data_IF_373199825372
#
_entry.id   IF_373199825372
#
_cell.length_a   1.000
_cell.length_b   1.000
_cell.length_c   1.000
_cell.angle_alpha   90.00
_cell.angle_beta   90.00
_cell.angle_gamma   90.00
#
_symmetry.space_group_name_H-M   'P 1'
#
loop_
_entity.id
_entity.type
_entity.pdbx_description
1 polymer ?
#
# COMPACT_ATOMS: atom_id res chain seq x y z
N UNK A 1 -73.21 -7.67 -45.73
CA UNK A 1 -73.54 -7.77 -44.06
C UNK A 1 -72.26 -8.63 -44.16
N UNK A 2 -70.93 -8.15 -43.16
CA UNK A 2 -70.34 -8.78 -42.83
C UNK A 2 -70.27 -10.19 -41.94
N UNK A 3 -69.69 -11.29 -41.31
CA UNK A 3 -69.43 -12.42 -40.55
C UNK A 3 -68.44 -11.54 -39.53
N UNK A 4 -68.42 -11.40 -38.39
CA UNK A 4 -67.06 -11.10 -37.75
C UNK A 4 -66.75 -12.10 -37.23
N UNK A 5 -65.29 -12.74 -37.23
CA UNK A 5 -64.35 -13.57 -36.71
C UNK A 5 -63.91 -13.00 -35.70
N UNK A 6 -63.85 -13.57 -34.25
CA UNK A 6 -63.43 -13.22 -32.81
C UNK A 6 -62.04 -14.21 -33.25
N UNK A 7 -61.06 -12.85 -33.48
CA UNK A 7 -59.30 -14.38 -32.85
C UNK A 7 -59.44 -14.08 -31.50
N UNK A 8 -58.92 -15.13 -31.07
CA UNK A 8 -57.94 -15.50 -29.65
C UNK A 8 -56.81 -14.92 -29.65
N UNK A 9 -56.26 -13.89 -28.81
CA UNK A 9 -55.23 -14.12 -28.50
C UNK A 9 -54.80 -14.90 -26.91
N UNK A 10 -53.60 -15.83 -27.26
CA UNK A 10 -53.10 -16.15 -25.83
C UNK A 10 -51.90 -15.39 -25.52
N UNK A 11 -51.84 -14.31 -24.80
CA UNK A 11 -50.48 -13.89 -23.78
C UNK A 11 -50.17 -15.14 -23.24
N UNK A 12 -48.88 -15.32 -23.86
CA UNK A 12 -47.99 -16.39 -23.49
C UNK A 12 -47.30 -15.25 -22.08
N UNK A 13 -47.31 -15.59 -20.77
CA UNK A 13 -46.76 -14.65 -19.88
C UNK A 13 -45.30 -14.96 -19.56
N UNK A 14 -44.49 -14.88 -20.21
CA UNK A 14 -42.98 -14.75 -20.32
C UNK A 14 -42.65 -14.34 -18.62
N UNK A 15 -42.56 -15.02 -17.99
CA UNK A 15 -41.82 -14.90 -16.48
C UNK A 15 -40.56 -14.13 -16.81
N UNK A 16 -40.03 -13.35 -16.72
CA UNK A 16 -39.06 -12.48 -16.28
C UNK A 16 -38.78 -12.60 -15.14
N UNK A 17 -37.70 -13.70 -14.75
CA UNK A 17 -36.70 -13.27 -13.07
C UNK A 17 -36.12 -12.48 -13.19
N UNK A 18 -36.88 -11.53 -11.91
CA UNK A 18 -35.57 -10.00 -11.79
C UNK A 18 -34.09 -10.81 -11.29
N UNK A 19 -33.16 -11.04 -12.67
CA UNK A 19 -32.28 -10.91 -11.57
C UNK A 19 -31.39 -10.23 -10.44
N UNK A 20 -31.61 -10.56 -9.58
CA UNK A 20 -30.69 -9.88 -8.26
C UNK A 20 -29.66 -9.28 -8.94
N UNK A 21 -29.49 -8.18 -9.25
CA UNK A 21 -28.16 -7.57 -9.80
C UNK A 21 -27.50 -6.77 -8.33
N UNK A 22 -26.90 -8.28 -8.09
CA UNK A 22 -25.14 -8.14 -6.82
C UNK A 22 -24.29 -6.56 -7.56
N UNK A 23 -24.96 -5.73 -6.60
CA UNK A 23 -23.96 -4.45 -7.02
C UNK A 23 -22.46 -4.98 -5.97
N UNK A 24 -21.44 -5.00 -6.85
CA UNK A 24 -20.60 -4.93 -6.30
C UNK A 24 -20.23 -3.71 -5.35
N UNK A 25 -19.67 -4.75 -4.08
CA UNK A 25 -19.38 -3.50 -3.18
C UNK A 25 -17.87 -2.26 -3.54
N UNK A 26 -18.48 -1.40 -3.98
CA UNK A 26 -16.97 -0.55 -3.69
C UNK A 26 -16.07 -0.22 -2.84
N UNK A 27 -14.59 -0.08 -2.65
CA UNK A 27 -13.94 0.20 -1.87
C UNK A 27 -14.81 1.26 -1.25
N UNK A 28 -14.65 1.04 0.27
CA UNK A 28 -14.97 1.78 1.24
C UNK A 28 -13.70 2.94 1.54
N UNK A 29 -14.17 4.55 1.75
CA UNK A 29 -13.49 5.22 2.06
C UNK A 29 -13.61 5.34 3.35
N UNK A 30 -12.31 4.57 4.40
CA UNK A 30 -13.01 4.87 5.88
C UNK A 30 -11.91 6.08 6.41
N UNK A 31 -11.23 6.79 5.52
CA UNK A 31 -10.69 7.94 5.95
C UNK A 31 -10.28 8.75 4.66
N UNK A 32 -10.28 9.92 4.50
CA UNK A 32 -9.82 10.93 3.40
C UNK A 32 -9.18 12.40 3.94
N UNK A 33 -8.23 12.35 3.73
CA UNK A 33 -8.01 14.68 3.64
C UNK A 33 -7.16 14.81 2.45
N UNK A 34 -7.79 15.95 1.81
CA UNK A 34 -6.72 16.38 1.38
C UNK A 34 -6.10 17.66 1.44
N UNK A 35 -5.85 18.23 2.38
CA UNK A 35 -5.21 19.50 3.54
C UNK A 35 -5.15 20.22 2.58
N UNK A 36 -6.50 20.84 1.71
CA UNK A 36 -6.52 21.90 1.38
C UNK A 36 -6.99 23.14 2.41
N UNK A 37 -7.48 22.82 3.50
CA UNK A 37 -7.89 23.36 4.48
C UNK A 37 -7.05 23.21 5.94
N UNK A 38 -7.42 23.70 6.96
CA UNK A 38 -6.33 22.97 8.49
C UNK A 38 -7.86 21.94 9.33
N UNK A 39 -7.43 20.67 9.21
CA UNK A 39 -7.78 19.72 9.02
C UNK A 39 -6.94 19.37 10.70
N UNK A 40 -6.20 19.87 11.55
CA UNK A 40 -5.12 19.84 12.34
C UNK A 40 -5.52 19.60 13.83
N UNK A 41 -7.13 19.83 13.74
CA UNK A 41 -7.78 18.93 14.48
C UNK A 41 -8.33 17.85 14.64
N UNK A 42 -8.62 17.01 13.49
CA UNK A 42 -8.93 15.65 13.56
C UNK A 42 -7.80 14.66 13.52
N UNK A 43 -6.27 15.08 13.94
CA UNK A 43 -5.06 14.72 13.91
C UNK A 43 -4.50 14.42 15.07
N UNK A 44 -4.03 13.29 15.63
CA UNK A 44 -3.06 12.80 16.86
C UNK A 44 -1.67 13.49 16.30
N UNK A 45 -1.12 14.21 16.93
CA UNK A 45 0.40 14.88 16.45
C UNK A 45 0.83 14.42 17.70
N UNK A 46 2.30 13.51 17.41
CA UNK A 46 3.29 13.35 18.11
C UNK A 46 4.23 13.85 18.36
N UNK A 47 5.32 14.57 19.12
CA UNK A 47 6.53 15.03 18.55
C UNK A 47 7.05 14.67 20.17
N UNK A 48 8.41 14.14 19.66
CA UNK A 48 9.53 13.59 20.29
C UNK A 48 10.13 14.73 21.13
N UNK A 49 10.54 15.71 20.11
CA UNK A 49 11.17 16.51 20.87
C UNK A 49 10.95 18.35 20.43
N UNK A 50 9.80 18.49 20.87
CA UNK A 50 8.76 19.60 20.74
C UNK A 50 9.52 20.91 20.54
N UNK A 51 9.50 21.63 19.53
CA UNK A 51 10.24 22.68 18.89
C UNK A 51 11.72 22.53 18.13
N UNK A 52 11.71 21.04 17.92
CA UNK A 52 12.70 20.54 17.35
C UNK A 52 12.39 19.83 16.10
N UNK A 53 10.82 19.56 16.35
CA UNK A 53 10.14 18.63 15.15
C UNK A 53 8.55 18.76 15.48
N UNK A 54 7.62 18.86 14.62
CA UNK A 54 6.14 19.21 14.35
C UNK A 54 5.90 18.85 12.96
N UNK A 55 4.49 19.35 12.64
CA UNK A 55 3.61 18.95 11.73
C UNK A 55 2.82 20.56 11.80
N UNK A 56 2.67 20.84 10.34
CA UNK A 56 2.22 21.81 9.91
C UNK A 56 1.13 21.85 8.58
N UNK A 57 0.08 21.96 9.31
CA UNK A 57 -1.32 21.34 8.12
C UNK A 57 -1.56 22.76 7.16
N UNK A 58 -2.10 22.88 6.36
CA UNK A 58 -2.16 23.34 5.76
C UNK A 58 -1.16 23.85 5.05
N UNK A 59 -0.15 23.72 5.13
CA UNK A 59 1.03 24.38 4.55
C UNK A 59 1.15 24.85 3.03
N UNK A 60 1.57 25.82 2.50
CA UNK A 60 1.42 26.01 1.15
C UNK A 60 2.33 25.93 0.76
N UNK A 61 2.94 24.59 -0.13
CA UNK A 61 4.45 23.83 -0.29
C UNK A 61 4.80 24.97 -2.11
N UNK A 62 3.85 25.51 -2.57
CA UNK A 62 4.10 26.52 -3.31
C UNK A 62 5.47 27.53 -3.54
N UNK A 63 4.85 27.98 -1.99
CA UNK A 63 5.98 29.14 -1.45
C UNK A 63 7.17 28.67 -1.43
N UNK A 64 7.58 27.28 -1.37
CA UNK A 64 8.95 26.69 -1.61
C UNK A 64 9.14 26.23 -3.25
N UNK A 65 8.15 26.56 -3.69
CA UNK A 65 8.85 26.14 -5.37
C UNK A 65 8.27 24.72 -5.20
N UNK A 66 7.67 24.27 -4.67
CA UNK A 66 6.93 22.38 -5.03
C UNK A 66 5.96 22.05 -5.68
N UNK A 67 5.82 22.00 -6.70
CA UNK A 67 4.57 21.79 -7.76
C UNK A 67 3.22 21.30 -7.10
N UNK A 68 1.92 21.43 -7.36
CA UNK A 68 1.14 20.87 -7.47
C UNK A 68 1.51 18.95 -6.66
N UNK A 69 0.44 18.18 -6.00
CA UNK A 69 0.87 16.59 -5.92
C UNK A 69 0.19 16.10 -6.97
N UNK A 70 0.96 14.84 -7.32
CA UNK A 70 0.33 14.10 -8.49
C UNK A 70 -1.67 13.69 -8.47
N UNK A 71 -1.83 13.37 -7.22
CA UNK A 71 -3.30 13.08 -6.99
C UNK A 71 -4.56 14.00 -6.73
N UNK A 72 -3.48 15.26 -6.54
CA UNK A 72 -4.34 16.86 -6.22
C UNK A 72 -5.40 16.77 -7.15
N UNK A 73 -6.58 17.21 -6.58
CA UNK A 73 -7.69 16.95 -7.82
C UNK A 73 -8.55 18.83 -8.14
N UNK A 74 -8.17 19.15 -6.68
CA UNK A 74 -8.40 20.81 -5.99
C UNK A 74 -7.55 21.63 -7.11
N UNK A 75 -6.44 21.68 -7.31
CA UNK A 75 -5.96 22.45 -8.09
C UNK A 75 -4.87 23.08 -6.58
N UNK A 76 -5.47 22.78 -4.90
CA UNK A 76 -4.14 23.35 -4.52
C UNK A 76 -2.82 22.98 -4.14
N UNK A 77 -2.46 24.15 -3.27
CA UNK A 77 -0.51 23.11 -3.05
C UNK A 77 -0.14 23.09 -1.20
N UNK A 78 -1.56 22.56 -0.78
CA UNK A 78 -1.69 22.67 0.48
C UNK A 78 -1.16 20.99 1.09
N UNK A 79 -0.45 21.05 1.85
CA UNK A 79 -0.67 19.97 2.38
C UNK A 79 0.27 20.09 4.36
N UNK A 80 0.71 18.68 4.50
CA UNK A 80 0.93 18.74 6.08
C UNK A 80 2.61 18.57 5.86
N UNK A 81 3.61 20.04 6.30
CA UNK A 81 4.82 20.09 6.08
C UNK A 81 5.13 19.07 7.62
N UNK A 82 5.86 17.99 7.58
CA UNK A 82 6.15 17.21 8.31
C UNK A 82 8.14 18.04 8.74
N UNK A 83 8.55 18.29 10.05
CA UNK A 83 9.83 18.49 9.57
C UNK A 83 10.79 18.21 11.53
N UNK A 84 11.70 17.79 10.83
CA UNK A 84 12.68 17.64 12.30
C UNK A 84 13.90 17.88 12.26
N UNK A 85 14.87 17.99 13.18
CA UNK A 85 16.10 18.16 13.41
C UNK A 85 16.07 19.77 13.37
N UNK A 86 15.71 20.43 12.99
CA UNK A 86 15.40 21.75 13.42
C UNK A 86 16.11 22.09 14.96
N UNK A 87 17.18 23.17 14.64
CA UNK A 87 17.91 23.93 15.46
C UNK A 87 17.38 24.66 16.69
N UNK A 88 17.64 24.60 18.47
CA UNK A 88 16.65 24.89 19.19
C UNK A 88 17.43 25.43 20.50
N UNK A 89 17.64 26.66 20.94
CA UNK A 89 18.06 27.16 21.92
C UNK A 89 19.33 26.75 22.34
N UNK A 90 20.09 27.13 21.58
CA UNK A 90 21.46 27.14 22.29
C UNK A 90 21.91 25.35 22.74
N UNK A 91 21.07 24.21 22.19
CA UNK A 91 21.57 23.13 22.70
C UNK A 91 22.00 22.49 22.30
N UNK A 92 22.77 21.20 22.22
CA UNK A 92 23.53 20.28 21.40
C UNK A 92 22.93 19.56 21.02
N UNK A 93 22.91 19.04 19.46
CA UNK A 93 22.10 18.54 18.42
C UNK A 93 21.46 17.31 19.24
N UNK A 94 20.24 16.54 19.12
CA UNK A 94 19.64 15.65 19.72
C UNK A 94 18.57 14.68 18.57
N UNK A 95 18.43 13.34 18.56
CA UNK A 95 17.42 12.62 17.97
C UNK A 95 15.83 13.40 17.73
N UNK A 96 14.74 13.65 16.82
CA UNK A 96 13.64 14.04 16.90
C UNK A 96 13.12 13.49 15.71
N UNK A 97 11.92 13.47 16.26
CA UNK A 97 10.71 12.97 15.20
C UNK A 97 9.07 13.62 15.51
N UNK A 98 8.55 13.54 14.24
CA UNK A 98 7.12 13.50 14.50
C UNK A 98 6.25 12.26 13.99
N UNK A 99 5.22 12.36 14.60
CA UNK A 99 4.42 10.90 13.76
C UNK A 99 2.49 11.53 14.12
N UNK A 100 2.05 11.54 12.62
CA UNK A 100 0.62 11.93 13.15
C UNK A 100 -0.30 11.39 12.19
N UNK A 101 -1.30 10.81 12.84
CA UNK A 101 -2.43 9.70 12.36
C UNK A 101 -3.62 10.50 12.62
N UNK A 102 -4.60 10.35 11.88
CA UNK A 102 -6.42 10.45 11.86
C UNK A 102 -6.82 9.66 13.33
N UNK A 103 -7.22 11.11 14.13
CA UNK A 103 -7.79 10.59 15.25
C UNK A 103 -9.08 9.53 15.36
N UNK A 104 -8.86 8.30 16.09
CA UNK A 104 -9.88 7.30 16.68
C UNK A 104 -10.01 6.53 14.96
N UNK A 105 -8.93 6.32 13.62
CA UNK A 105 -9.08 5.59 12.79
C UNK A 105 -9.28 4.29 13.22
N UNK A 106 -7.86 3.69 13.89
CA UNK A 106 -7.52 2.70 14.57
C UNK A 106 -9.56 1.51 14.83
N UNK A 107 -10.06 2.25 15.11
CA UNK A 107 -11.62 1.47 15.33
C UNK A 107 -12.04 1.21 14.07
N UNK A 108 -11.77 2.11 12.79
CA UNK A 108 -12.49 1.88 11.57
C UNK A 108 -11.31 0.56 11.01
N UNK A 109 -10.36 0.37 11.49
CA UNK A 109 -9.67 -0.42 10.98
C UNK A 109 -9.49 -1.99 11.28
N UNK A 110 -10.24 -1.77 12.55
CA UNK A 110 -10.53 -3.34 13.33
C UNK A 110 -10.67 -4.14 12.77
N UNK A 111 -9.76 -5.82 12.22
CA UNK A 111 -10.30 -6.59 11.30
C UNK A 111 -10.61 -6.40 10.31
N UNK A 112 -10.42 -5.37 9.28
CA UNK A 112 -10.80 -5.02 8.05
C UNK A 112 -9.29 -5.23 7.20
N UNK A 113 -9.43 -5.76 5.72
CA UNK A 113 -7.94 -5.54 4.78
C UNK A 113 -8.43 -4.11 4.63
N UNK A 114 -7.44 -3.15 4.55
CA UNK A 114 -7.12 -2.22 3.64
C UNK A 114 -6.40 -1.44 3.08
N UNK A 115 -6.35 -0.29 2.15
CA UNK A 115 -5.12 0.21 1.81
C UNK A 115 -5.34 1.94 2.17
N UNK A 116 -4.01 1.79 2.12
CA UNK A 116 -3.35 3.57 3.35
C UNK A 116 -2.53 3.92 1.54
N UNK A 117 -2.94 4.81 1.07
CA UNK A 117 -2.10 5.89 0.17
C UNK A 117 -1.99 7.52 0.14
N UNK A 118 -1.22 7.74 -0.05
CA UNK A 118 -0.81 9.54 0.15
C UNK A 118 0.46 9.86 -0.72
N UNK A 119 0.48 11.14 -1.15
CA UNK A 119 1.96 12.06 -1.63
C UNK A 119 2.81 12.28 -0.81
N UNK A 120 3.63 11.87 -1.02
CA UNK A 120 5.14 12.34 -0.43
C UNK A 120 6.15 13.05 -1.63
N UNK A 121 6.77 14.27 -0.69
CA UNK A 121 7.35 14.78 -1.24
C UNK A 121 8.62 15.24 0.04
N UNK A 122 10.25 14.84 0.14
CA UNK A 122 11.16 15.44 1.04
C UNK A 122 11.83 16.28 0.15
N UNK A 123 12.32 17.12 0.93
CA UNK A 123 13.45 18.13 0.66
C UNK A 123 14.82 17.54 1.80
N UNK A 124 16.01 17.76 1.64
CA UNK A 124 17.52 16.88 2.16
C UNK A 124 18.58 18.30 1.53
N UNK A 125 19.39 18.58 3.07
CA UNK A 125 20.30 19.48 2.69
C UNK A 125 21.37 19.13 1.28
N UNK A 126 21.91 19.97 0.61
CA UNK A 126 23.22 19.47 -0.36
C UNK A 126 24.18 20.21 0.35
N UNK A 127 25.83 20.07 -0.49
CA UNK A 127 25.46 19.39 -2.02
C UNK A 127 25.22 18.21 -2.13
N UNK A 128 24.51 17.89 -3.60
CA UNK A 128 24.07 17.25 -4.50
C UNK A 128 25.29 16.47 -5.20
N UNK A 129 25.38 15.25 -5.41
CA UNK A 129 24.52 14.22 -4.41
C UNK A 129 24.99 13.41 -3.12
N UNK A 130 26.35 14.53 -3.07
CA UNK A 130 26.45 13.88 -1.30
C UNK A 130 25.85 14.06 -0.19
N UNK A 131 24.81 14.83 0.06
CA UNK A 131 24.25 15.96 1.01
C UNK A 131 24.89 16.41 2.06
N UNK A 132 24.03 17.41 2.45
CA UNK A 132 24.77 18.39 3.96
C UNK A 132 24.75 18.21 5.05
N UNK A 133 24.97 18.62 5.75
CA UNK A 133 24.68 18.77 7.43
C UNK A 133 23.24 18.47 7.50
N UNK A 134 22.99 17.72 8.17
CA UNK A 134 21.58 17.28 8.79
C UNK A 134 20.87 16.41 7.60
N UNK A 135 21.12 15.71 6.34
CA UNK A 135 20.34 15.36 5.14
C UNK A 135 19.71 13.98 5.43
N UNK A 136 20.37 13.00 6.42
CA UNK A 136 19.47 11.99 7.14
C UNK A 136 18.33 11.73 7.15
N UNK A 137 17.41 12.41 7.52
CA UNK A 137 16.24 12.87 7.80
C UNK A 137 15.54 11.46 7.38
N UNK A 138 15.00 10.78 7.57
CA UNK A 138 13.85 9.84 7.08
C UNK A 138 12.37 10.06 7.37
N UNK A 139 11.83 10.00 6.16
CA UNK A 139 10.11 9.58 6.10
C UNK A 139 9.95 8.17 6.68
N UNK A 140 8.85 8.30 7.26
CA UNK A 140 8.31 7.19 8.12
C UNK A 140 6.88 6.63 7.73
N UNK A 141 6.16 5.79 7.55
CA UNK A 141 5.30 4.85 7.34
C UNK A 141 4.90 3.48 7.62
N UNK A 142 3.56 3.11 8.22
CA UNK A 142 3.72 2.49 9.57
C UNK A 142 1.86 1.92 9.17
N UNK A 143 1.79 0.57 9.96
CA UNK A 143 0.61 0.09 10.83
C UNK A 143 0.67 -0.90 11.75
N UNK A 144 -0.69 -0.74 12.42
CA UNK A 144 -0.33 -1.74 13.93
C UNK A 144 0.47 -0.32 15.60
N UNK A 145 0.15 0.85 14.46
CA UNK A 145 0.50 2.06 15.26
C UNK A 145 0.15 2.27 16.45
N UNK A 146 0.53 1.68 17.84
CA UNK A 146 -0.88 2.47 19.03
C UNK A 146 -1.16 3.56 18.95
N UNK A 147 -0.18 4.53 18.79
CA UNK A 147 -0.27 6.27 18.53
C UNK A 147 0.04 6.51 20.11
N UNK A 148 0.52 5.88 21.09
CA UNK A 148 1.05 6.27 22.76
C UNK A 148 2.34 7.32 23.07
N UNK A 149 3.02 7.17 22.04
CA UNK A 149 4.18 8.14 21.90
C UNK A 149 4.93 7.96 20.81
N UNK A 150 6.12 9.19 20.43
CA UNK A 150 6.43 9.38 18.92
C UNK A 150 7.54 8.30 18.91
N UNK A 151 7.50 7.50 17.72
CA UNK A 151 8.55 6.99 17.74
C UNK A 151 10.14 7.46 17.10
N UNK A 152 11.22 7.25 17.79
CA UNK A 152 12.77 8.12 18.03
C UNK A 152 13.65 6.66 17.41
N UNK A 153 14.94 7.09 17.78
CA UNK A 153 15.98 6.06 17.76
C UNK A 153 15.77 5.15 18.89
N UNK A 154 15.32 3.68 19.32
CA UNK A 154 15.49 3.05 20.07
C UNK A 154 14.48 2.63 20.52
N UNK A 155 13.38 3.50 20.62
CA UNK A 155 11.82 2.58 20.29
C UNK A 155 11.15 2.56 19.33
N UNK A 156 10.20 1.24 19.35
CA UNK A 156 9.70 0.88 17.97
C UNK A 156 8.01 0.65 18.22
N UNK A 157 7.08 0.93 17.72
CA UNK A 157 5.42 0.41 17.37
C UNK A 157 5.18 0.25 15.68
N UNK A 158 4.63 -0.86 16.44
CA UNK A 158 3.85 -1.65 15.14
C UNK A 158 4.76 -2.09 14.09
N UNK A 159 4.35 -2.16 12.83
CA UNK A 159 5.04 -2.90 11.77
C UNK A 159 5.12 -1.07 10.70
N UNK A 160 6.64 -1.17 10.32
CA UNK A 160 6.57 0.50 9.80
C UNK A 160 8.00 0.32 8.61
N UNK A 161 7.74 1.13 7.43
CA UNK A 161 9.38 1.67 7.21
C UNK A 161 9.90 2.74 7.54
N UNK A 162 11.34 2.95 6.90
CA UNK A 162 11.53 4.56 7.05
C UNK A 162 12.65 4.41 5.33
N UNK A 163 12.57 5.70 5.06
CA UNK A 163 13.79 6.00 4.02
C UNK A 163 14.25 7.30 4.10
N UNK A 164 15.22 7.16 3.93
CA UNK A 164 16.43 8.87 4.17
C UNK A 164 16.10 9.38 2.57
N UNK A 165 15.91 11.03 2.58
CA UNK A 165 15.88 11.71 0.95
C UNK A 165 17.33 11.45 0.07
N UNK A 166 17.90 11.20 0.87
CA UNK A 166 19.79 11.73 0.30
C UNK A 166 20.27 10.37 0.12
N UNK A 167 20.25 9.02 0.33
CA UNK A 167 20.74 7.67 0.18
C UNK A 167 21.65 7.92 0.27
N UNK A 168 22.56 8.49 1.49
CA UNK A 168 24.09 8.46 1.80
C UNK A 168 24.10 8.13 3.06
N UNK A 169 22.84 7.59 3.62
CA UNK A 169 23.37 6.74 4.68
C UNK A 169 24.07 5.25 4.98
N UNK A 170 24.57 4.88 5.81
CA UNK A 170 24.97 3.38 5.84
C UNK A 170 23.80 2.36 5.74
N UNK A 171 22.45 3.31 6.07
CA UNK A 171 21.14 2.43 5.88
C UNK A 171 20.26 3.28 5.56
N UNK A 172 19.64 3.30 4.38
CA UNK A 172 18.85 4.62 3.65
C UNK A 172 17.56 3.86 4.50
N UNK A 173 17.16 2.31 3.36
CA UNK A 173 15.84 2.08 4.16
C UNK A 173 15.91 0.97 5.18
N UNK A 174 15.14 1.60 6.23
CA UNK A 174 14.97 0.53 7.57
C UNK A 174 13.53 0.13 7.79
N UNK A 175 13.17 -1.17 7.69
CA UNK A 175 11.72 -1.77 8.32
C UNK A 175 11.68 -2.46 9.63
N UNK A 176 10.69 -2.16 9.87
CA UNK A 176 10.48 -2.83 11.82
C UNK A 176 9.40 -3.82 11.22
N UNK A 177 9.80 -4.90 11.87
CA UNK A 177 8.31 -5.50 12.15
C UNK A 177 7.98 -6.03 13.49
N UNK A 178 6.34 -5.64 14.09
CA UNK A 178 6.32 -6.25 15.42
C UNK A 178 7.15 -5.20 16.54
N UNK A 179 7.48 -3.80 16.66
CA UNK A 179 7.93 -3.88 17.27
C UNK A 179 9.86 -4.12 17.23
N UNK A 180 10.64 -4.51 16.57
CA UNK A 180 11.94 -4.83 15.48
C UNK A 180 12.70 -4.45 14.72
N UNK A 181 13.38 -4.05 14.72
CA UNK A 181 14.22 -3.73 13.58
C UNK A 181 14.63 -5.23 12.95
N UNK A 182 14.09 -5.03 11.47
CA UNK A 182 14.66 -6.00 10.76
C UNK A 182 15.06 -5.37 9.26
N UNK A 183 16.33 -5.43 9.18
CA UNK A 183 17.23 -4.50 7.83
C UNK A 183 16.76 -5.87 6.49
N UNK A 184 17.23 -5.31 5.44
CA UNK A 184 17.01 -6.60 3.80
C UNK A 184 17.54 -7.47 3.88
N UNK A 185 16.63 -7.95 2.76
CA UNK A 185 17.15 -9.70 2.28
C UNK A 185 18.44 -9.34 1.66
N UNK A 186 19.32 -10.35 1.45
CA UNK A 186 20.80 -10.27 1.56
C UNK A 186 21.43 -10.78 -0.17
N UNK A 187 20.27 -10.45 -1.10
CA UNK A 187 20.19 -10.30 -2.29
C UNK A 187 19.78 -8.83 -3.01
N UNK A 188 18.96 -7.97 -2.40
CA UNK A 188 18.86 -6.60 -2.78
C UNK A 188 17.52 -6.62 -3.09
N UNK A 189 16.01 -7.38 -3.03
CA UNK A 189 15.10 -7.81 -3.27
C UNK A 189 14.51 -7.08 -1.77
N UNK A 190 13.10 -6.40 -1.77
CA UNK A 190 12.20 -6.29 -1.03
C UNK A 190 12.56 -7.49 0.34
N UNK A 191 12.31 -6.70 1.49
CA UNK A 191 12.50 -7.69 2.59
C UNK A 191 11.18 -8.56 2.93
N UNK A 192 11.46 -10.00 2.85
CA UNK A 192 10.06 -10.96 3.23
C UNK A 192 10.75 -11.35 4.07
N UNK A 193 9.70 -10.80 6.20
CA UNK A 193 10.11 -11.42 6.86
C UNK A 193 9.92 -12.45 7.46
N UNK A 194 10.65 -13.41 6.65
CA UNK A 194 10.78 -15.12 6.34
C UNK A 194 11.90 -15.73 7.30
N UNK A 195 12.83 -14.82 6.30
CA UNK A 195 14.12 -15.86 7.28
C UNK A 195 15.44 -14.66 7.17
N UNK A 196 16.02 -14.26 8.61
CA UNK A 196 16.80 -13.55 8.91
C UNK A 196 18.09 -14.39 8.65
N UNK A 197 19.09 -14.48 7.55
CA UNK A 197 20.17 -14.71 7.70
C UNK A 197 20.98 -13.84 7.87
N UNK A 198 21.76 -14.35 8.68
CA UNK A 198 23.09 -13.57 9.20
C UNK A 198 24.26 -13.37 8.48
N UNK A 199 24.51 -13.78 7.73
CA UNK A 199 26.23 -14.01 6.94
C UNK A 199 26.46 -13.18 5.95
N UNK A 200 25.87 -12.24 5.41
CA UNK A 200 26.10 -11.28 4.41
C UNK A 200 26.24 -9.69 4.69
N UNK A 201 27.33 -9.31 4.24
CA UNK A 201 27.61 -7.61 4.04
C UNK A 201 27.23 -7.46 3.05
N UNK A 202 26.09 -5.97 3.36
CA UNK A 202 25.57 -5.50 1.98
C UNK A 202 25.54 -4.04 2.01
N UNK A 203 25.32 -3.18 0.90
CA UNK A 203 25.15 -1.67 0.92
C UNK A 203 23.32 -1.60 0.98
N UNK A 204 23.17 -1.30 2.24
CA UNK A 204 21.88 -0.94 2.86
C UNK A 204 21.35 0.64 2.16
N UNK A 205 22.26 0.65 1.34
CA UNK A 205 21.76 2.27 0.98
C UNK A 205 21.46 2.54 -0.66
N UNK A 206 20.24 2.99 -0.69
CA UNK A 206 19.85 3.18 -1.74
C UNK A 206 20.52 3.37 -3.18
N UNK A 207 21.06 4.47 -3.12
CA UNK A 207 22.25 4.68 -3.99
C UNK A 207 22.68 3.40 -4.58
N UNK A 208 23.24 2.85 -3.92
CA UNK A 208 23.74 1.53 -4.48
C UNK A 208 23.30 0.51 -4.76
N UNK A 209 21.71 0.41 -4.60
CA UNK A 209 20.90 -0.69 -5.37
C UNK A 209 20.02 -0.40 -6.48
N UNK A 210 20.80 -0.62 -7.65
CA UNK A 210 19.63 -0.58 -8.62
C UNK A 210 18.10 -1.35 -8.80
N UNK A 211 17.70 -2.10 -7.66
CA UNK A 211 16.32 -2.07 -7.16
C UNK A 211 15.31 -0.48 -7.06
N UNK A 212 16.14 0.22 -6.52
CA UNK A 212 15.29 1.78 -6.14
C UNK A 212 15.41 2.70 -7.17
N UNK A 213 16.41 2.36 -8.40
CA UNK A 213 17.00 3.44 -9.58
C UNK A 213 15.24 3.00 -10.70
N UNK A 214 14.66 2.22 -9.97
CA UNK A 214 13.58 2.45 -10.85
C UNK A 214 12.86 3.31 -10.79
N UNK A 215 12.38 3.57 -9.51
CA UNK A 215 11.28 4.68 -8.99
C UNK A 215 12.78 6.16 -8.40
N UNK A 216 13.57 5.71 -8.23
CA UNK A 216 14.30 6.98 -7.96
C UNK A 216 15.52 7.29 -8.94
N UNK A 217 15.40 7.57 -10.29
CA UNK A 217 16.24 7.96 -10.91
C UNK A 217 17.53 8.75 -11.34
N UNK A 218 16.86 9.68 -10.03
CA UNK A 218 17.98 10.91 -9.86
C UNK A 218 17.68 11.57 -11.10
N UNK A 219 18.94 12.83 -11.16
CA UNK A 219 18.56 13.72 -12.52
C UNK A 219 18.00 15.05 -12.07
N UNK A 220 18.30 15.09 -10.99
CA UNK A 220 16.99 16.76 -10.10
C UNK A 220 18.02 17.72 -9.93
N UNK A 221 18.53 18.40 -10.66
CA UNK A 221 19.39 19.47 -10.34
C UNK A 221 18.56 20.62 -9.27
N UNK A 222 19.08 20.45 -7.90
CA UNK A 222 18.43 21.18 -7.34
C UNK A 222 18.75 22.56 -6.92
N UNK A 223 19.73 23.70 -7.83
CA UNK A 223 19.91 24.64 -7.80
C UNK A 223 18.75 25.32 -8.77
N UNK A 224 17.62 24.70 -9.53
CA UNK A 224 16.50 24.95 -9.87
C UNK A 224 15.85 25.25 -8.68
N UNK A 225 15.54 24.64 -7.71
CA UNK A 225 14.49 24.41 -6.98
C UNK A 225 14.52 25.39 -5.54
N UNK A 226 15.60 26.36 -5.77
CA UNK A 226 16.31 27.55 -4.83
C UNK A 226 15.47 28.79 -4.92
N UNK A 227 14.05 28.60 -4.20
CA UNK A 227 13.72 29.43 -3.96
C UNK A 227 13.34 29.93 -2.59
N UNK A 228 14.15 29.30 -1.34
CA UNK A 228 14.14 29.31 -0.06
C UNK A 228 15.49 29.87 -0.01
N UNK A 229 16.44 30.42 -0.56
CA UNK A 229 17.60 30.49 -0.15
C UNK A 229 18.46 29.24 -0.01
N UNK A 230 19.95 29.56 0.31
CA UNK A 230 20.83 28.55 0.10
C UNK A 230 21.96 28.16 -1.08
N UNK A 231 21.94 29.31 -1.80
CA UNK A 231 22.75 29.50 -3.26
C UNK A 231 24.01 29.12 -2.72
N UNK A 232 24.69 28.72 -1.94
CA UNK A 232 25.94 28.23 -2.12
C UNK A 232 26.00 26.42 -1.56
N UNK A 233 25.20 26.31 -0.66
CA UNK A 233 24.91 24.57 -0.30
C UNK A 233 24.16 23.79 -0.82
N UNK A 234 22.63 24.40 -1.33
CA UNK A 234 21.76 23.61 -2.47
C UNK A 234 22.02 23.85 -3.38
N UNK A 235 23.32 23.09 -4.20
CA UNK A 235 23.60 23.31 -5.35
C UNK A 235 23.76 21.57 -5.77
N UNK A 236 24.11 21.15 -7.74
CA UNK A 236 24.50 19.88 -7.84
C UNK A 236 23.37 19.10 -8.45
N UNK A 237 23.10 17.98 -8.85
CA UNK A 237 22.26 17.01 -9.44
C UNK A 237 22.00 15.93 -8.72
N UNK A 238 20.86 15.25 -8.20
CA UNK A 238 21.21 14.34 -7.40
C UNK A 238 21.05 12.61 -8.27
N UNK A 239 21.59 11.73 -7.78
CA UNK A 239 22.10 10.23 -8.42
C UNK A 239 20.86 9.69 -8.02
N UNK A 240 20.49 8.54 -9.01
CA UNK A 240 19.81 7.18 -8.92
C UNK A 240 19.97 6.60 -7.63
N UNK A 241 18.56 6.18 -7.09
CA UNK A 241 18.79 5.84 -5.59
C UNK A 241 18.28 6.94 -4.56
N UNK A 242 18.02 8.38 -5.06
CA UNK A 242 17.65 9.68 -4.10
C UNK A 242 16.19 9.55 -4.26
N UNK A 243 15.54 9.36 -3.32
CA UNK A 243 14.35 9.75 -3.47
C UNK A 243 13.82 11.28 -2.79
N UNK A 244 14.57 12.35 -3.02
CA UNK A 244 14.42 13.80 -2.50
C UNK A 244 14.14 14.54 -3.63
N UNK A 245 13.57 15.90 -3.51
CA UNK A 245 12.80 16.65 -4.57
C UNK A 245 11.99 15.92 -5.85
N UNK A 246 11.30 14.75 -5.66
CA UNK A 246 9.83 14.86 -6.35
C UNK A 246 9.30 14.28 -5.48
N UNK A 247 7.91 14.30 -6.41
CA UNK A 247 6.85 13.64 -5.73
C UNK A 247 6.94 11.76 -5.85
N UNK A 248 6.27 11.57 -4.83
CA UNK A 248 6.10 9.97 -4.59
C UNK A 248 5.08 9.57 -4.56
N UNK A 249 4.37 8.60 -4.32
CA UNK A 249 3.22 7.92 -4.32
C UNK A 249 3.39 6.76 -2.98
N UNK A 250 2.90 6.94 -1.63
CA UNK A 250 3.53 6.05 -0.80
C UNK A 250 1.77 4.98 -0.65
N UNK A 251 2.16 3.85 -0.59
CA UNK A 251 0.97 2.92 -0.24
C UNK A 251 1.39 1.90 0.51
N UNK A 252 0.01 1.50 1.55
CA UNK A 252 0.36 0.16 2.50
C UNK A 252 -0.85 -0.68 2.06
N UNK A 253 -0.78 -1.46 1.66
CA UNK A 253 -2.04 -3.14 1.59
C UNK A 253 -1.28 -3.77 2.59
N UNK A 254 -2.52 -3.86 3.70
CA UNK A 254 -3.00 -4.57 4.73
C UNK A 254 -3.76 -6.26 3.74
N UNK A 255 -3.50 -7.03 4.27
CA UNK A 255 -4.13 -8.60 3.66
C UNK A 255 -4.31 -9.42 4.96
N UNK A 256 -4.86 -9.67 5.53
CA UNK A 256 -5.01 -10.63 7.10
C UNK A 256 -4.23 -9.95 8.18
N UNK A 257 -2.90 -10.71 8.00
CA UNK A 257 -2.03 -9.74 8.58
C UNK A 257 -0.58 -10.04 8.04
N UNK A 258 -0.97 -9.87 6.77
CA UNK A 258 0.36 -9.13 5.70
C UNK A 258 0.40 -7.64 5.48
N UNK A 259 1.63 -7.31 6.11
CA UNK A 259 1.59 -5.69 5.53
C UNK A 259 2.19 -5.45 4.79
N UNK A 260 2.11 -5.20 2.94
CA UNK A 260 3.12 -4.27 2.08
C UNK A 260 3.19 -2.89 1.78
N UNK A 261 4.50 -2.59 1.95
CA UNK A 261 4.35 -0.96 1.38
C UNK A 261 5.18 -1.06 0.59
N UNK A 262 4.39 0.24 -0.25
CA UNK A 262 4.86 0.68 -1.49
C UNK A 262 5.58 1.95 -1.41
N UNK A 263 6.08 2.87 -2.94
CA UNK A 263 6.66 3.55 -3.21
C UNK A 263 6.37 3.56 -4.96
N UNK A 264 5.48 4.24 -5.26
CA UNK A 264 5.20 4.23 -6.95
C UNK A 264 5.13 2.82 -7.18
N UNK A 265 4.27 2.49 -6.67
CA UNK A 265 3.96 0.53 -6.87
C UNK A 265 5.35 -0.26 -6.74
N UNK A 266 6.37 0.03 -6.41
CA UNK A 266 8.07 -0.41 -6.15
C UNK A 266 7.44 -1.44 -4.84
N UNK A 267 7.37 -2.32 -4.19
CA UNK A 267 7.37 -2.93 -3.45
C UNK A 267 8.92 -2.45 -2.18
N UNK A 268 8.83 -1.76 -1.23
CA UNK A 268 9.52 -1.56 -0.73
C UNK A 268 10.12 -2.47 1.10
N UNK A 269 9.01 -3.13 1.23
CA UNK A 269 8.96 -4.23 2.37
C UNK A 269 7.93 -5.08 2.60
N UNK A 270 8.06 -6.34 2.98
CA UNK A 270 6.52 -6.88 2.99
C UNK A 270 6.63 -7.20 4.40
N UNK A 271 5.89 -6.81 5.74
CA UNK A 271 5.42 -7.95 6.85
C UNK A 271 4.99 -8.92 6.99
N UNK A 272 5.27 -10.02 6.83
CA UNK A 272 4.50 -11.29 7.19
C UNK A 272 4.23 -11.17 8.97
N UNK A 273 2.87 -12.25 9.30
CA UNK A 273 2.64 -11.66 10.64
C UNK A 273 3.02 -10.36 11.34
N UNK A 274 2.49 -9.70 10.38
CA UNK A 274 2.16 -8.03 11.15
C UNK A 274 1.22 -7.77 12.47
N UNK A 275 1.84 -7.28 12.84
CA UNK A 275 0.54 -6.58 14.25
C UNK A 275 -0.30 -5.20 13.29
N UNK A 276 -1.30 -5.50 12.86
CA UNK A 276 -1.73 -5.05 12.03
C UNK A 276 -2.65 -3.91 12.87
N UNK A 277 -3.47 -3.84 14.15
CA UNK A 277 -4.13 -3.71 15.37
C UNK A 277 -3.69 -2.29 15.39
N UNK A 278 -4.25 -1.12 15.54
CA UNK A 278 -3.84 0.06 15.23
C UNK A 278 -4.10 1.03 14.27
N UNK A 279 -3.31 2.02 14.63
CA UNK A 279 -3.75 3.12 13.92
C UNK A 279 -2.23 3.15 12.55
N UNK A 280 -2.42 3.77 11.53
CA UNK A 280 -1.77 4.12 10.61
C UNK A 280 -0.50 5.15 11.41
N UNK A 281 1.18 5.14 10.46
CA UNK A 281 1.67 5.94 11.34
C UNK A 281 2.22 6.43 9.54
N UNK A 282 2.29 8.13 10.03
CA UNK A 282 2.85 8.81 8.79
C UNK A 282 3.75 9.80 9.82
N UNK A 283 5.40 9.71 9.55
CA UNK A 283 6.23 10.58 10.29
C UNK A 283 7.31 11.05 9.20
N UNK A 284 8.28 11.89 10.12
CA UNK A 284 9.40 12.14 9.86
C UNK A 284 10.70 11.98 11.21
N UNK A 285 12.04 11.96 10.69
CA UNK A 285 12.49 11.37 12.16
C UNK A 285 14.04 12.14 11.51
N UNK A 286 14.63 12.38 12.26
CA UNK A 286 16.32 12.31 12.45
C UNK A 286 16.67 11.17 13.68
N UNK A 287 17.26 10.50 12.77
CA UNK A 287 17.73 9.35 14.35
C UNK A 287 18.94 9.42 14.90
N UNK A 288 19.56 10.80 14.32
CA UNK A 288 21.19 10.89 14.72
C UNK A 288 21.01 12.29 15.81
N UNK A 289 22.11 12.46 16.59
CA UNK A 289 22.00 14.03 17.76
C UNK A 289 23.00 14.44 16.81
N UNK A 290 22.31 15.21 15.38
CA UNK A 290 23.16 16.56 14.61
C UNK A 290 22.34 17.66 14.86
N UNK A 291 22.80 18.15 13.54
CA UNK A 291 21.84 19.69 13.36
C UNK A 291 21.82 19.70 11.89
N UNK A 292 20.45 20.26 11.68
CA UNK A 292 20.28 20.84 10.41
C UNK A 292 21.16 22.12 9.41
N UNK A 293 22.65 21.87 9.02
CA UNK A 293 22.63 23.24 8.68
C UNK A 293 22.33 24.08 8.15
N UNK A 294 20.80 23.43 7.27
CA UNK A 294 19.80 24.52 6.99
C UNK A 294 18.18 24.33 7.40
N UNK A 295 17.82 24.47 8.28
CA UNK A 295 16.50 23.94 8.57
C UNK A 295 15.49 24.23 8.13
N UNK A 296 15.70 25.20 7.48
CA UNK A 296 14.45 25.30 6.28
C UNK A 296 14.46 24.19 4.77
N UNK A 297 15.20 23.72 4.44
CA UNK A 297 15.59 22.43 3.68
C UNK A 297 15.05 21.19 4.25
N UNK A 298 15.22 21.01 5.81
CA UNK A 298 14.73 19.55 5.77
C UNK A 298 13.32 19.42 6.81
N UNK A 299 12.82 18.88 5.34
CA UNK A 299 11.14 18.03 5.80
C UNK A 299 11.03 17.87 4.83
N UNK A 300 9.49 17.02 4.75
CA UNK A 300 8.49 16.27 4.26
C UNK A 300 7.15 16.74 3.74
N UNK A 301 6.87 16.65 3.10
CA UNK A 301 5.46 17.07 2.86
C UNK A 301 4.15 16.03 2.64
N UNK A 302 3.26 16.46 3.44
CA UNK A 302 2.36 14.94 2.75
C UNK A 302 1.52 15.36 1.91
N UNK A 303 1.24 14.75 1.34
CA UNK A 303 -0.68 15.38 0.62
C UNK A 303 -1.52 14.20 0.19
N UNK A 304 -3.00 14.28 0.00
CA UNK A 304 -3.32 13.31 -0.82
C UNK A 304 -3.96 11.93 0.39
N UNK A 305 -4.09 12.07 1.86
CA UNK A 305 -4.36 11.36 2.58
C UNK A 305 -5.28 10.06 2.30
N UNK A 306 -5.57 8.87 1.86
CA UNK A 306 -6.53 8.03 1.61
C UNK A 306 -6.54 6.91 2.35
N UNK A 307 -7.88 6.09 3.27
CA UNK A 307 -7.22 5.66 4.03
C UNK A 307 -8.74 4.32 3.21
N UNK A 308 -8.92 3.53 2.80
CA UNK A 308 -9.84 2.05 2.42
C UNK A 308 -9.94 1.07 2.62
N UNK A 309 -11.52 0.78 2.54
CA UNK A 309 -11.29 -0.88 2.53
C UNK A 309 -10.72 -1.42 0.96
N UNK A 310 -10.48 -2.58 0.89
CA UNK A 310 -10.44 -3.06 -0.57
C UNK A 310 -12.00 -3.05 -1.28
N UNK A 311 -12.34 -2.38 -1.90
CA UNK A 311 -13.65 -2.74 -2.37
C UNK A 311 -12.83 -4.10 -3.03
N UNK A 312 -14.48 -4.55 -3.15
CA UNK A 312 -14.57 -6.21 -4.00
C UNK A 312 -13.46 -6.78 -5.44
N UNK A 313 -12.77 -5.63 -5.44
CA UNK A 313 -11.84 -5.60 -7.11
C UNK A 313 -10.41 -5.29 -6.15
N UNK A 314 -9.95 -5.19 -4.76
CA UNK A 314 -8.19 -5.54 -4.77
C UNK A 314 -7.43 -6.82 -4.62
N UNK A 315 -8.20 -7.59 -4.28
CA UNK A 315 -7.37 -8.98 -3.85
C UNK A 315 -7.65 -9.93 -5.35
N UNK A 316 -6.72 -9.48 -6.07
CA UNK A 316 -6.42 -10.54 -7.45
C UNK A 316 -7.41 -11.76 -7.52
N UNK A 317 -8.04 -12.11 -7.50
CA UNK A 317 -9.21 -13.51 -8.12
C UNK A 317 -10.40 -13.61 -6.45
N UNK A 318 -10.23 -12.52 -5.88
CA UNK A 318 -11.60 -12.09 -5.49
C UNK A 318 -12.82 -11.51 -6.44
N UNK A 319 -13.67 -12.86 -6.65
CA UNK A 319 -14.73 -12.27 -7.77
C UNK A 319 -16.09 -12.70 -7.26
N UNK A 320 -16.48 -12.38 -5.89
CA UNK A 320 -16.91 -12.37 -5.34
C UNK A 320 -16.95 -10.98 -4.07
N UNK A 321 -15.75 -10.18 -4.39
CA UNK A 321 -15.81 -9.02 -3.49
C UNK A 321 -15.70 -8.94 -1.62
N UNK A 322 -15.55 -10.69 -1.20
CA UNK A 322 -15.71 -10.74 0.24
C UNK A 322 -14.28 -9.86 0.81
N UNK A 323 -13.46 -9.68 0.27
CA UNK A 323 -12.02 -9.68 0.78
C UNK A 323 -11.22 -10.90 1.05
N UNK A 324 -11.41 -12.12 0.68
CA UNK A 324 -10.94 -13.51 1.32
C UNK A 324 -10.94 -14.39 -0.23
N UNK A 325 -9.84 -14.75 -0.71
CA UNK A 325 -9.77 -15.72 -1.55
C UNK A 325 -10.49 -17.16 -0.78
N UNK A 326 -11.85 -17.51 -1.67
CA UNK A 326 -12.60 -18.57 -1.09
C UNK A 326 -13.38 -19.19 -2.20
N UNK A 327 -14.09 -20.38 -1.52
CA UNK A 327 -15.08 -21.09 -2.33
C UNK A 327 -16.03 -20.50 -3.60
N UNK A 328 -16.29 -18.96 -2.95
CA UNK A 328 -17.26 -18.26 -3.97
C UNK A 328 -16.49 -17.82 -5.03
N UNK A 329 -15.33 -17.43 -5.21
CA UNK A 329 -14.07 -17.14 -6.01
C UNK A 329 -14.10 -18.29 -6.92
N UNK A 330 -13.39 -19.20 -6.47
CA UNK A 330 -13.18 -20.55 -7.40
C UNK A 330 -13.96 -21.22 -7.78
N UNK A 331 -15.10 -20.86 -7.40
CA UNK A 331 -16.86 -21.47 -8.03
C UNK A 331 -16.65 -20.49 -9.17
N UNK A 332 -16.97 -19.09 -8.74
CA UNK A 332 -17.19 -17.90 -10.10
C UNK A 332 -15.93 -18.18 -11.66
N UNK A 333 -14.84 -18.49 -10.87
CA UNK A 333 -14.06 -18.64 -12.05
C UNK A 333 -14.14 -19.79 -12.78
N UNK A 334 -14.82 -21.08 -12.28
CA UNK A 334 -14.57 -22.24 -13.23
C UNK A 334 -15.97 -22.24 -13.45
N UNK A 335 -17.10 -21.27 -12.86
CA UNK A 335 -18.29 -21.44 -13.70
C UNK A 335 -18.30 -20.14 -15.10
N UNK A 336 -17.39 -19.45 -14.61
CA UNK A 336 -17.22 -18.41 -15.83
C UNK A 336 -16.19 -18.98 -17.24
N UNK A 337 -15.43 -19.43 -16.77
CA UNK A 337 -14.80 -20.86 -17.74
C UNK A 337 -16.10 -21.32 -18.58
N UNK A 338 -16.70 -22.13 -17.82
CA UNK A 338 -17.51 -23.10 -18.51
C UNK A 338 -18.69 -22.68 -19.39
N UNK A 339 -18.80 -21.02 -18.99
CA UNK A 339 -19.55 -20.33 -20.16
C UNK A 339 -19.12 -19.79 -21.19
N UNK A 340 -17.85 -19.85 -21.18
CA UNK A 340 -16.90 -19.60 -22.46
C UNK A 340 -16.80 -18.07 -22.25
N UNK A 341 -16.56 -16.86 -20.84
CA UNK A 341 -16.87 -15.62 -20.72
C UNK A 341 -15.48 -15.19 -21.36
N UNK A 342 -15.57 -13.66 -22.18
CA UNK A 342 -14.34 -12.82 -22.75
C UNK A 342 -14.32 -12.01 -21.66
N UNK A 343 -14.37 -12.06 -20.22
CA UNK A 343 -14.08 -10.34 -19.35
C UNK A 343 -12.66 -10.92 -18.71
N UNK A 344 -12.09 -9.47 -19.01
CA UNK A 344 -10.59 -9.79 -18.86
C UNK A 344 -10.59 -9.67 -17.11
N UNK A 345 -11.55 -9.60 -16.33
CA UNK A 345 -11.31 -10.20 -14.96
C UNK A 345 -10.76 -11.17 -14.81
N UNK A 346 -11.36 -12.15 -14.92
CA UNK A 346 -10.66 -13.73 -14.80
C UNK A 346 -10.06 -13.75 -15.92
N UNK A 347 -8.78 -13.52 -16.42
CA UNK A 347 -7.53 -13.67 -17.12
C UNK A 347 -6.30 -13.22 -16.31
N UNK A 348 -6.32 -14.39 -15.31
CA UNK A 348 -5.00 -14.18 -13.93
C UNK A 348 -4.09 -14.31 -14.81
N UNK A 349 -3.88 -15.12 -15.93
CA UNK A 349 -2.59 -15.40 -16.36
C UNK A 349 -1.80 -14.11 -16.98
N UNK A 350 -3.16 -13.20 -17.50
CA UNK A 350 -2.52 -12.39 -18.78
C UNK A 350 -2.18 -12.86 -19.99
N UNK A 351 -2.45 -13.65 -20.26
CA UNK A 351 -1.97 -14.28 -22.07
C UNK A 351 -3.16 -14.39 -22.79
N UNK A 352 -4.63 -13.37 -22.24
CA UNK A 352 -5.84 -13.06 -23.24
C UNK A 352 -6.89 -14.01 -23.68
N UNK A 353 -6.19 -15.68 -22.75
CA UNK A 353 -7.19 -16.54 -22.61
C UNK A 353 -7.98 -16.78 -21.08
N UNK A 354 -9.09 -17.33 -21.07
CA UNK A 354 -9.81 -17.45 -20.08
C UNK A 354 -10.04 -18.68 -19.58
N UNK A 355 -8.83 -19.48 -18.97
CA UNK A 355 -9.54 -20.85 -19.26
C UNK A 355 -8.46 -21.44 -18.04
N UNK A 356 -8.30 -22.65 -18.00
CA UNK A 356 -7.64 -23.91 -16.51
C UNK A 356 -6.45 -23.65 -16.11
N UNK A 357 -5.54 -23.06 -16.85
CA UNK A 357 -4.67 -21.88 -16.61
C UNK A 357 -4.49 -20.75 -15.57
N UNK A 358 -5.86 -20.07 -15.67
CA UNK A 358 -6.47 -18.81 -14.85
C UNK A 358 -6.95 -20.05 -13.30
N UNK A 359 -7.38 -20.81 -13.47
CA UNK A 359 -7.54 -21.76 -12.31
C UNK A 359 -6.39 -22.47 -11.53
N UNK A 360 -5.51 -22.71 -11.94
CA UNK A 360 -3.99 -22.93 -11.48
C UNK A 360 -3.33 -22.07 -10.68
N UNK A 361 -3.17 -20.91 -11.63
CA UNK A 361 -2.58 -19.50 -11.02
C UNK A 361 -3.27 -19.08 -9.75
N UNK A 362 -4.70 -18.89 -9.80
CA UNK A 362 -5.62 -19.01 -8.62
C UNK A 362 -5.48 -20.00 -7.31
N UNK A 363 -5.58 -21.73 -7.70
CA UNK A 363 -5.34 -22.14 -6.28
C UNK A 363 -3.56 -22.07 -5.74
N UNK A 364 -2.41 -22.23 -7.02
CA UNK A 364 -1.16 -22.25 -6.62
C UNK A 364 -0.35 -21.04 -6.37
N UNK A 365 -0.60 -19.76 -6.96
CA UNK A 365 -0.50 -18.52 -6.86
C UNK A 365 -0.66 -17.24 -6.09
N UNK A 366 -2.23 -17.67 -6.16
CA UNK A 366 -2.92 -17.05 -4.89
C UNK A 366 -3.44 -17.95 -3.98
N UNK A 367 -4.22 -18.36 -3.65
CA UNK A 367 -4.56 -19.19 -2.65
C UNK A 367 -3.52 -19.76 -2.08
N UNK A 368 -2.48 -20.62 -2.71
CA UNK A 368 -1.45 -21.42 -2.09
C UNK A 368 -1.85 -22.48 -1.62
N UNK A 369 -2.85 -23.54 -2.12
CA UNK A 369 -3.49 -24.63 -2.46
C UNK A 369 -2.94 -25.67 -3.09
N UNK A 370 -4.11 -26.88 -3.35
CA UNK A 370 -3.89 -27.80 -4.50
C UNK A 370 -4.89 -27.80 -5.37
N UNK A 371 -4.56 -28.57 -6.85
CA UNK A 371 -5.78 -28.81 -7.25
C UNK A 371 -6.02 -29.73 -6.35
N UNK A 372 -7.70 -30.07 -6.11
CA UNK A 372 -8.51 -31.06 -5.91
C UNK A 372 -8.88 -31.20 -4.08
N UNK A 373 -8.39 -29.91 -3.44
CA UNK A 373 -8.25 -29.18 -2.10
C UNK A 373 -9.70 -28.43 -2.39
N UNK A 374 -11.29 -29.55 -2.37
CA UNK A 374 -12.65 -28.90 -2.27
C UNK A 374 -13.18 -27.96 -1.52
N UNK A 375 -12.72 -28.44 -0.13
CA UNK A 375 -13.01 -27.41 1.15
C UNK A 375 -11.86 -26.49 1.51
N UNK A 376 -10.92 -26.01 0.36
CA UNK A 376 -9.90 -24.94 1.00
C UNK A 376 -9.42 -24.98 1.78
N UNK A 377 -9.36 -26.14 2.73
CA UNK A 377 -8.18 -26.37 4.22
C UNK A 377 -7.00 -26.33 3.38
N UNK A 378 -6.41 -26.36 2.44
CA UNK A 378 -5.00 -26.44 2.43
C UNK A 378 -3.97 -27.90 1.84
N UNK A 379 -4.76 -28.40 2.27
CA UNK A 379 -4.32 -29.98 1.93
C UNK A 379 -4.99 -30.98 1.27
N UNK A 380 -4.45 -31.39 0.23
CA UNK A 380 -5.35 -32.26 -1.07
C UNK A 380 -5.44 -33.54 0.03
N UNK A 381 -6.46 -34.18 0.95
CA UNK A 381 -7.01 -35.39 1.37
C UNK A 381 -8.39 -36.13 1.42
N UNK A 382 -8.63 -37.02 2.14
CA UNK A 382 -9.81 -37.34 2.54
C UNK A 382 -11.04 -36.95 2.37
N UNK A 383 -10.95 -35.92 3.26
CA UNK A 383 -11.94 -34.69 3.33
C UNK A 383 -12.37 -34.21 2.57
N UNK A 384 -11.82 -33.71 0.96
CA UNK A 384 -12.44 -33.41 -0.24
C UNK A 384 -13.00 -34.32 -0.86
N UNK A 385 -12.54 -35.82 -1.03
CA UNK A 385 -13.04 -36.28 -1.65
C UNK A 385 -14.79 -36.72 -0.92
N UNK A 386 -14.72 -36.75 0.28
CA UNK A 386 -15.68 -36.51 1.25
C UNK A 386 -16.65 -35.38 0.68
N UNK A 387 -16.58 -34.18 0.69
CA UNK A 387 -17.21 -33.15 0.02
C UNK A 387 -17.79 -33.20 -1.27
N UNK A 388 -16.63 -33.64 -2.06
CA UNK A 388 -17.20 -34.17 -3.16
C UNK A 388 -18.10 -35.05 -3.71
N UNK A 389 -17.91 -36.25 -3.07
CA UNK A 389 -19.56 -37.31 -3.30
C UNK A 389 -20.43 -37.21 -2.47
N UNK A 390 -20.22 -36.10 -1.28
CA UNK A 390 -21.10 -35.52 -0.63
C UNK A 390 -22.51 -34.60 -1.50
N UNK A 391 -22.06 -33.82 -2.45
CA UNK A 391 -22.26 -33.14 -3.79
C UNK A 391 -23.29 -33.57 -4.79
N UNK A 392 -22.63 -35.12 -5.03
CA UNK A 392 -23.63 -36.16 -6.18
C UNK A 392 -23.51 -35.33 -7.46
N UNK A 393 -22.75 -34.88 -7.96
CA UNK A 393 -23.02 -33.74 -9.33
C UNK A 393 -22.19 -34.90 -9.94
N UNK A 394 -21.56 -35.95 -10.10
CA UNK A 394 -21.35 -37.00 -11.04
C UNK A 394 -22.68 -37.64 -11.24
N UNK A 395 -23.14 -37.59 -10.68
CA UNK A 395 -24.80 -38.79 -10.41
C UNK A 395 -26.05 -37.98 -10.81
N UNK A 396 -26.12 -36.75 -10.82
CA UNK A 396 -27.38 -36.07 -11.31
C UNK A 396 -26.99 -35.21 -12.74
N UNK A 397 -25.78 -35.01 -13.29
CA UNK A 397 -25.96 -34.57 -14.75
C UNK A 397 -26.16 -32.62 -14.73
N UNK A 398 -26.17 -32.18 -12.96
CA UNK A 398 -26.01 -30.81 -13.13
C UNK A 398 -24.77 -30.28 -13.32
N UNK A 399 -24.15 -29.34 -13.71
CA UNK A 399 -23.55 -28.68 -14.11
C UNK A 399 -22.22 -28.29 -12.93
N UNK A 400 -20.79 -29.15 -12.63
CA UNK A 400 -19.97 -28.50 -12.03
C UNK A 400 -19.25 -27.47 -11.99
N UNK A 401 -19.11 -27.25 -10.53
CA UNK A 401 -17.87 -26.02 -9.86
C UNK A 401 -17.00 -26.70 -9.21
N UNK A 402 -15.87 -25.67 -8.71
CA UNK A 402 -14.88 -26.20 -8.37
C UNK A 402 -14.75 -27.20 -6.88
N UNK A 403 -16.17 -26.90 -6.22
CA UNK A 403 -16.43 -27.27 -4.85
C UNK A 403 -17.65 -28.79 -4.87
N UNK A 404 -17.47 -28.71 -6.09
CA UNK A 404 -18.34 -30.18 -6.62
C UNK A 404 -17.65 -30.70 -7.38
N UNK A 405 -16.51 -30.57 -7.98
CA UNK A 405 -15.32 -31.94 -8.75
C UNK A 405 -15.07 -31.04 -10.01
N UNK A 406 -15.49 -29.80 -10.36
CA UNK A 406 -14.75 -29.43 -11.62
C UNK A 406 -13.39 -28.79 -11.22
N UNK A 407 -12.29 -29.39 -11.31
CA UNK A 407 -10.84 -28.46 -11.52
C UNK A 407 -10.38 -27.70 -12.25
N UNK A 408 -11.23 -27.97 -13.55
CA UNK A 408 -10.68 -27.59 -14.76
C UNK A 408 -11.81 -27.00 -15.55
N UNK A 409 -12.75 -26.30 -15.14
CA UNK A 409 -14.08 -25.52 -15.68
C UNK A 409 -14.73 -25.61 -16.95
N UNK A 410 -14.61 -27.02 -17.05
CA UNK A 410 -14.71 -27.33 -18.06
C UNK A 410 -16.95 -27.96 -18.26
N UNK A 411 -17.24 -27.59 -16.79
CA UNK A 411 -18.56 -27.48 -16.05
C UNK A 411 -18.80 -29.08 -16.63
N UNK A 412 -18.19 -30.03 -16.01
CA UNK A 412 -18.31 -30.99 -16.09
C UNK A 412 -17.83 -31.98 -15.14
#
# INVERSE_FOLDING_TARGET
MSRSRSLFFTLLSVGLTAGTLTTSAQAEVLWSDDFSTDTSGDYTVLEFSPGRDGAIFNYDYSAVGIPDAPNTTDGSTKGVRLFANKPFEDTVGATSAVQFFPTGLDAALEGKDFSVQFDIWMNTNGPMPGGGAGSTEAFMIGVGFTGDFAIEAGNYDGSYFTITGEAGATVDVRTFANESYNGFNADGTPFNVTELDDTVTRPLGTDANPYYHEIFPGGIDVSALDVQGGEDEQIGITNAGQMAFEWHTAKIEVFGTTASFLVDELLIAEVQDADVEGNILVGYADYFASEAGYPEWVFGIVDNLIVSTFGGDGVTGDFDGNGTLDSGDINTLTAAIAAGTSNAAYDLTGDTLIDADDITYWAHDLKKTWIGDANLDGEFNTSDLVTLFAAGTYENGEAAVWTTGDFTGDGV
#
